data_IF_274069164425
#
_entry.id   IF_274069164425
#
_cell.length_a   1.000
_cell.length_b   1.000
_cell.length_c   1.000
_cell.angle_alpha   90.00
_cell.angle_beta   90.00
_cell.angle_gamma   90.00
#
_symmetry.space_group_name_H-M   'P 1'
#
loop_
_entity.id
_entity.type
_entity.pdbx_description
1 polymer ?
#
# COMPACT_ATOMS: atom_id res chain seq x y z
N UNK A 1 43.17 -4.40 -49.98
CA UNK A 1 42.21 -3.54 -49.16
C UNK A 1 40.96 -4.20 -49.15
N UNK A 2 40.61 -4.32 -48.19
CA UNK A 2 39.38 -5.49 -48.54
C UNK A 2 38.11 -3.96 -47.62
N UNK A 3 37.76 -3.00 -49.11
CA UNK A 3 36.64 -2.61 -49.07
C UNK A 3 35.26 -3.12 -48.79
N UNK A 4 34.31 -2.67 -48.64
CA UNK A 4 32.83 -2.95 -48.37
C UNK A 4 31.71 -2.29 -48.38
N UNK A 5 30.87 -2.58 -49.57
CA UNK A 5 30.18 -1.80 -49.60
C UNK A 5 30.86 -0.47 -50.47
N UNK A 6 32.05 -0.65 -51.16
CA UNK A 6 32.99 0.61 -51.33
C UNK A 6 33.19 2.12 -50.34
N UNK A 7 33.26 1.43 -48.97
CA UNK A 7 33.95 2.30 -47.76
C UNK A 7 35.15 1.21 -47.41
N UNK A 8 35.94 1.47 -46.91
CA UNK A 8 36.45 0.92 -46.09
C UNK A 8 36.20 0.83 -44.25
N UNK A 9 37.24 -0.36 -43.96
CA UNK A 9 36.20 -0.70 -42.74
C UNK A 9 36.76 0.25 -41.36
N UNK A 10 37.66 1.38 -41.69
CA UNK A 10 37.60 1.97 -40.33
C UNK A 10 36.41 3.13 -40.84
N UNK A 11 35.50 3.34 -42.20
CA UNK A 11 34.48 4.37 -42.49
C UNK A 11 33.66 3.31 -41.69
N UNK A 12 33.35 2.04 -41.54
CA UNK A 12 32.52 1.14 -41.10
C UNK A 12 32.54 1.62 -39.66
N UNK A 13 33.41 1.38 -38.57
CA UNK A 13 33.92 1.54 -37.65
C UNK A 13 33.12 2.98 -36.84
N UNK A 14 33.56 3.94 -37.70
CA UNK A 14 32.70 5.69 -36.92
C UNK A 14 31.31 5.10 -37.64
N UNK A 15 30.53 4.83 -38.12
CA UNK A 15 29.55 4.59 -38.52
C UNK A 15 28.62 3.77 -37.20
N UNK A 16 29.33 2.72 -37.28
CA UNK A 16 28.74 2.19 -35.87
C UNK A 16 28.92 2.33 -34.46
N UNK A 17 30.23 3.23 -34.38
CA UNK A 17 30.37 4.26 -33.21
C UNK A 17 29.16 5.44 -33.57
N UNK A 18 28.93 6.23 -34.33
CA UNK A 18 28.00 7.17 -34.21
C UNK A 18 26.84 6.18 -34.21
N UNK A 19 25.81 5.16 -34.65
CA UNK A 19 24.57 4.67 -34.14
C UNK A 19 24.79 3.95 -33.52
N UNK A 20 25.88 3.45 -32.45
CA UNK A 20 25.55 2.88 -30.99
C UNK A 20 25.58 3.97 -30.08
N UNK A 21 26.28 5.26 -30.12
CA UNK A 21 26.22 6.44 -29.31
C UNK A 21 24.42 6.94 -29.70
N UNK A 22 24.18 7.30 -30.61
CA UNK A 22 22.25 7.28 -31.25
C UNK A 22 21.43 6.55 -30.10
N UNK A 23 21.63 5.35 -30.18
CA UNK A 23 20.63 4.61 -29.67
C UNK A 23 21.09 4.28 -27.90
N UNK A 24 22.32 5.04 -27.39
CA UNK A 24 22.73 4.80 -26.12
C UNK A 24 21.70 5.97 -25.42
N UNK A 25 22.07 7.31 -26.05
CA UNK A 25 21.36 8.68 -26.24
C UNK A 25 19.78 8.07 -25.70
N UNK A 26 19.48 8.01 -27.17
CA UNK A 26 18.02 7.29 -27.51
C UNK A 26 17.45 6.60 -25.48
N UNK A 27 18.31 5.40 -25.86
CA UNK A 27 18.18 3.97 -24.28
C UNK A 27 18.01 5.10 -22.91
N UNK A 28 18.56 5.95 -22.78
CA UNK A 28 18.68 6.87 -21.39
C UNK A 28 17.68 7.35 -21.46
N UNK A 29 16.74 8.15 -22.71
CA UNK A 29 16.17 8.66 -22.74
C UNK A 29 14.57 7.99 -21.91
N UNK A 30 14.27 7.51 -23.48
CA UNK A 30 13.14 6.47 -22.58
C UNK A 30 13.41 5.88 -21.79
N UNK A 31 14.67 5.47 -21.05
CA UNK A 31 14.73 4.49 -19.19
C UNK A 31 14.46 5.86 -18.49
N UNK A 32 14.49 7.36 -18.71
CA UNK A 32 14.44 8.51 -18.19
C UNK A 32 12.83 8.47 -17.46
N UNK A 33 12.16 8.59 -19.59
CA UNK A 33 10.47 8.87 -19.15
C UNK A 33 9.70 7.60 -18.49
N UNK A 34 10.37 6.37 -18.65
CA UNK A 34 9.82 5.38 -18.29
C UNK A 34 9.95 5.56 -16.82
N UNK A 35 10.78 6.01 -15.94
CA UNK A 35 10.96 5.84 -14.45
C UNK A 35 9.96 7.07 -13.48
N UNK A 36 9.82 8.34 -14.40
CA UNK A 36 9.36 9.04 -13.78
C UNK A 36 8.06 9.15 -14.28
N UNK A 37 7.13 8.50 -15.36
CA UNK A 37 5.77 8.61 -15.90
C UNK A 37 5.20 7.45 -15.24
N UNK A 38 5.77 6.48 -15.05
CA UNK A 38 5.32 5.05 -14.67
C UNK A 38 6.02 4.90 -13.39
N UNK A 39 7.19 4.32 -13.14
CA UNK A 39 7.39 3.89 -11.98
C UNK A 39 7.50 4.68 -10.88
N UNK A 40 7.59 6.34 -11.01
CA UNK A 40 7.42 7.09 -10.08
C UNK A 40 6.02 7.38 -9.36
N UNK A 41 4.59 7.31 -10.13
CA UNK A 41 3.44 7.23 -9.24
C UNK A 41 3.34 5.95 -9.26
N UNK A 42 3.43 4.59 -9.93
CA UNK A 42 3.26 3.51 -9.22
C UNK A 42 3.76 3.02 -7.59
N UNK A 43 5.41 3.78 -7.36
CA UNK A 43 5.60 3.76 -6.14
C UNK A 43 5.26 4.82 -5.19
N UNK A 44 4.60 5.92 -5.48
CA UNK A 44 4.00 6.86 -4.57
C UNK A 44 2.77 6.43 -4.12
N UNK A 45 2.18 5.72 -5.07
CA UNK A 45 0.31 5.00 -5.18
C UNK A 45 0.37 3.50 -3.85
N UNK A 46 1.83 3.00 -4.24
CA UNK A 46 2.12 1.89 -2.93
C UNK A 46 2.38 2.13 -2.02
N UNK A 47 3.10 3.44 -1.53
CA UNK A 47 3.10 4.23 -0.68
C UNK A 47 1.89 4.48 0.59
N UNK A 48 1.27 4.95 -0.63
CA UNK A 48 -0.15 5.88 -0.19
C UNK A 48 -0.86 4.59 0.49
N UNK A 49 -0.97 3.72 -0.52
CA UNK A 49 -1.65 2.35 -0.04
C UNK A 49 -1.17 1.53 1.41
N UNK A 50 0.15 1.33 1.31
CA UNK A 50 0.94 1.00 2.83
C UNK A 50 0.36 1.91 3.91
N UNK A 51 0.10 3.17 3.77
CA UNK A 51 -0.40 4.40 4.64
C UNK A 51 -2.09 3.99 5.12
N UNK A 52 -2.22 3.83 4.15
CA UNK A 52 -4.13 3.54 4.45
C UNK A 52 -4.14 2.12 4.90
N UNK A 53 -3.46 1.05 4.68
CA UNK A 53 -3.54 0.10 5.26
C UNK A 53 -3.28 -0.34 6.85
N UNK A 54 -1.97 0.86 7.49
CA UNK A 54 -1.58 1.13 8.92
C UNK A 54 -2.68 2.07 9.62
N UNK A 55 -2.95 2.82 8.82
CA UNK A 55 -4.72 3.73 9.30
C UNK A 55 -5.58 2.32 9.51
N UNK A 56 -5.95 2.10 8.51
CA UNK A 56 -6.63 0.86 8.83
C UNK A 56 -6.62 -0.16 10.21
N UNK A 57 -5.34 -0.80 9.93
CA UNK A 57 -4.92 -1.29 11.28
C UNK A 57 -5.33 -1.00 12.54
N UNK A 58 -4.78 0.64 12.54
CA UNK A 58 -4.40 1.51 13.77
C UNK A 58 -6.72 1.59 14.12
N UNK A 59 -7.58 1.46 13.57
CA UNK A 59 -8.61 2.02 13.93
C UNK A 59 -8.83 0.38 13.82
N UNK A 60 -8.73 -0.93 13.11
CA UNK A 60 -9.15 -2.13 13.67
C UNK A 60 -8.82 -1.97 14.92
N UNK A 61 -7.86 -2.04 15.69
CA UNK A 61 -7.37 -2.34 16.96
C UNK A 61 -7.85 -1.26 18.32
N UNK A 62 -8.44 -0.12 18.05
CA UNK A 62 -9.16 0.96 18.59
C UNK A 62 -10.79 0.05 18.59
N UNK A 63 -11.40 -0.40 17.31
CA UNK A 63 -12.66 -0.87 17.14
C UNK A 63 -12.42 -1.77 18.55
N UNK A 64 -11.49 -2.99 17.68
CA UNK A 64 -11.44 -3.91 19.21
C UNK A 64 -11.10 -3.45 20.71
N UNK A 65 -11.07 -2.48 21.23
CA UNK A 65 -10.58 -2.08 22.36
C UNK A 65 -12.08 -1.25 23.04
N UNK A 66 -12.82 -1.02 21.59
CA UNK A 66 -13.98 -0.78 22.01
C UNK A 66 -14.94 -1.87 22.34
N UNK A 67 -14.93 -2.68 21.75
CA UNK A 67 -15.68 -4.13 21.56
C UNK A 67 -15.24 -4.63 23.48
N UNK A 68 -14.53 -4.93 23.75
CA UNK A 68 -14.03 -5.01 24.71
C UNK A 68 -14.72 -4.23 26.31
N UNK A 69 -14.59 -3.24 25.99
CA UNK A 69 -15.24 -2.42 26.67
C UNK A 69 -17.05 -2.22 26.64
N UNK A 70 -17.35 -2.38 25.34
CA UNK A 70 -18.94 -2.58 25.46
C UNK A 70 -19.20 -3.84 26.20
N UNK A 71 -18.21 -5.37 25.64
CA UNK A 71 -18.30 -6.45 26.79
C UNK A 71 -18.19 -5.92 28.15
N UNK A 72 -17.75 -5.69 28.55
CA UNK A 72 -17.19 -5.69 30.37
C UNK A 72 -19.10 -4.74 30.47
N UNK A 73 -19.16 -3.74 29.69
CA UNK A 73 -20.50 -3.00 30.01
C UNK A 73 -21.84 -3.85 29.90
N UNK A 74 -21.96 -4.75 29.11
CA UNK A 74 -22.98 -5.52 29.14
C UNK A 74 -22.90 -6.83 30.18
N UNK A 75 -21.77 -6.84 30.87
CA UNK A 75 -21.76 -7.47 31.99
C UNK A 75 -22.34 -7.25 33.58
N UNK A 76 -22.04 -5.85 33.41
CA UNK A 76 -22.43 -4.72 34.56
C UNK A 76 -24.13 -4.77 34.63
N UNK A 77 -24.06 -5.10 32.93
CA UNK A 77 -25.38 -4.24 33.01
C UNK A 77 -26.48 -5.60 33.23
N UNK A 78 -26.05 -6.82 33.17
CA UNK A 78 -26.68 -8.63 33.60
C UNK A 78 -26.47 -8.30 34.64
N UNK A 79 -25.07 -8.20 35.48
CA UNK A 79 -25.17 -7.99 37.23
C UNK A 79 -26.40 -7.07 38.03
N UNK A 80 -26.79 -5.98 36.94
CA UNK A 80 -27.91 -4.91 37.22
C UNK A 80 -29.11 -5.50 37.62
N UNK A 81 -29.36 -5.99 36.08
CA UNK A 81 -30.65 -6.84 35.69
C UNK A 81 -30.78 -7.81 37.19
N UNK A 82 -30.12 -8.74 37.04
CA UNK A 82 -29.72 -9.82 37.89
C UNK A 82 -30.88 -9.33 39.49
N UNK A 83 -29.75 -8.13 39.83
CA UNK A 83 -30.32 -7.63 41.23
C UNK A 83 -31.97 -7.30 41.09
N UNK A 84 -32.15 -6.45 40.18
CA UNK A 84 -33.50 -6.10 39.66
C UNK A 84 -34.15 -6.97 39.96
N UNK A 85 -34.55 -7.98 39.33
CA UNK A 85 -34.76 -9.21 39.38
C UNK A 85 -35.29 -9.56 40.45
N UNK A 86 -34.02 -9.56 41.48
CA UNK A 86 -34.49 -10.43 42.99
C UNK A 86 -34.98 -9.73 43.69
N UNK A 87 -34.93 -7.87 43.58
CA UNK A 87 -35.61 -6.76 44.48
C UNK A 87 -37.04 -6.97 43.94
N UNK A 88 -37.86 -7.33 42.71
CA UNK A 88 -38.84 -7.58 42.38
C UNK A 88 -39.69 -8.75 43.16
N UNK A 89 -38.69 -9.99 43.28
CA UNK A 89 -39.11 -11.22 43.84
C UNK A 89 -39.08 -11.11 45.31
N UNK A 90 -38.81 -10.18 45.83
CA UNK A 90 -38.70 -9.59 47.51
C UNK A 90 -39.51 -9.06 47.83
N UNK A 91 -40.40 -7.75 46.46
CA UNK A 91 -41.48 -7.02 46.57
C UNK A 91 -43.14 -7.70 46.63
N UNK A 92 -42.71 -8.75 45.76
CA UNK A 92 -43.76 -9.87 45.40
C UNK A 92 -44.06 -10.47 46.29
N UNK A 93 -43.21 -10.97 47.60
CA UNK A 93 -43.27 -11.89 48.39
C UNK A 93 -43.92 -11.18 49.36
N UNK A 94 -43.73 -9.94 49.48
CA UNK A 94 -43.86 -9.08 50.55
C UNK A 94 -45.53 -8.59 50.86
N UNK A 95 -46.05 -8.53 49.40
CA UNK A 95 -47.58 -8.46 49.40
C UNK A 95 -48.27 -9.72 49.33
#
# INVERSE_FOLDING_TARGET
MHEFFGIDWTEWAALMGIVGAFITIVSAIVGFVFKYVIVAPFAGKVDSLTKSMDDLNSSMKNSDKRLTVFEKRLDDHDRRLDRHHEQIKYLKEKR
#
